data_IF_532053611312
#
_entry.id   IF_532053611312
#
_cell.length_a   1.000
_cell.length_b   1.000
_cell.length_c   1.000
_cell.angle_alpha   90.00
_cell.angle_beta   90.00
_cell.angle_gamma   90.00
#
_symmetry.space_group_name_H-M   'P 1'
#
loop_
_entity.id
_entity.type
_entity.pdbx_description
1 polymer ?
#
# COMPACT_ATOMS: atom_id res chain seq x y z
N UNK A 1 -0.67 10.98 -23.25
CA UNK A 1 -0.22 11.08 -22.01
C UNK A 1 -0.10 10.12 -21.59
N UNK A 2 -0.33 9.05 -21.78
CA UNK A 2 -0.47 7.55 -20.98
C UNK A 2 1.30 6.72 -20.88
N UNK A 3 1.84 7.24 -22.24
CA UNK A 3 3.24 6.67 -22.67
C UNK A 3 4.22 7.41 -21.63
N UNK A 4 3.74 8.73 -21.18
CA UNK A 4 4.47 9.01 -20.46
C UNK A 4 4.99 8.59 -19.02
N UNK A 5 3.85 8.46 -18.20
CA UNK A 5 3.48 7.70 -17.00
C UNK A 5 4.30 6.67 -17.42
N UNK A 6 3.94 5.67 -18.15
CA UNK A 6 4.57 4.28 -17.88
C UNK A 6 6.09 4.31 -18.37
N UNK A 7 6.50 5.39 -18.75
CA UNK A 7 8.10 5.23 -18.60
C UNK A 7 8.63 5.67 -17.93
N UNK A 8 8.07 6.59 -17.13
CA UNK A 8 8.32 6.92 -15.93
C UNK A 8 8.04 6.17 -14.26
N UNK A 9 7.06 5.15 -14.61
CA UNK A 9 7.39 4.03 -13.19
C UNK A 9 8.02 2.83 -13.88
N UNK A 10 8.43 2.90 -15.18
CA UNK A 10 9.94 1.67 -15.57
C UNK A 10 10.89 2.32 -15.34
N UNK A 11 11.22 4.10 -15.23
CA UNK A 11 12.36 4.30 -14.94
C UNK A 11 12.34 4.00 -12.95
N UNK A 12 11.23 4.06 -12.31
CA UNK A 12 11.15 3.68 -10.77
C UNK A 12 11.50 2.16 -10.59
N UNK A 13 11.34 1.50 -11.08
CA UNK A 13 11.55 0.01 -11.29
C UNK A 13 12.66 -0.20 -11.43
N UNK A 14 13.08 0.62 -12.45
CA UNK A 14 15.09 0.36 -12.87
C UNK A 14 15.97 1.08 -11.48
N UNK A 15 15.40 2.10 -10.45
CA UNK A 15 15.95 2.59 -9.35
C UNK A 15 15.93 1.37 -8.51
N UNK A 16 14.89 0.19 -8.15
CA UNK A 16 14.76 -0.75 -7.12
C UNK A 16 15.58 -1.89 -7.83
N UNK A 17 16.27 -1.81 -8.88
CA UNK A 17 17.41 -3.10 -9.52
C UNK A 17 16.75 -3.81 -10.53
N UNK A 18 14.98 -3.73 -10.93
CA UNK A 18 14.84 -4.32 -11.75
C UNK A 18 15.08 -3.99 -13.43
N UNK A 19 15.63 -5.29 -14.44
CA UNK A 19 15.95 -5.37 -15.55
C UNK A 19 14.76 -4.28 -16.97
N UNK A 20 15.49 -4.03 -17.28
CA UNK A 20 14.14 -3.46 -18.70
C UNK A 20 13.44 -4.68 -19.01
N UNK A 21 13.77 -5.75 -19.72
CA UNK A 21 12.94 -7.28 -19.25
C UNK A 21 11.63 -6.89 -18.79
N UNK A 22 11.97 -7.53 -17.37
CA UNK A 22 11.34 -7.83 -16.50
C UNK A 22 10.02 -6.29 -16.11
N UNK A 23 10.91 -4.96 -16.17
CA UNK A 23 9.83 -3.81 -16.22
C UNK A 23 8.67 -3.56 -17.10
N UNK A 24 9.11 -4.32 -18.40
CA UNK A 24 8.42 -4.35 -19.44
C UNK A 24 7.17 -4.91 -19.12
N UNK A 25 7.57 -6.52 -18.61
CA UNK A 25 6.55 -7.44 -18.49
C UNK A 25 5.93 -6.68 -17.39
N UNK A 26 6.15 -6.52 -16.65
CA UNK A 26 5.29 -5.71 -15.09
C UNK A 26 4.53 -5.09 -16.21
N UNK A 27 4.79 -4.21 -17.03
CA UNK A 27 3.49 -2.71 -17.09
C UNK A 27 3.02 -3.77 -18.41
N UNK A 28 3.27 -5.02 -18.67
CA UNK A 28 2.37 -5.56 -19.92
C UNK A 28 1.70 -6.11 -18.93
N UNK A 29 0.88 -6.47 -17.94
CA UNK A 29 0.19 -6.67 -16.96
C UNK A 29 -0.99 -5.37 -16.50
N UNK A 30 -0.99 -4.81 -17.18
CA UNK A 30 -1.85 -3.28 -17.14
C UNK A 30 -1.08 -2.52 -15.86
N UNK A 31 -0.05 -2.70 -15.02
CA UNK A 31 0.45 -1.57 -14.66
C UNK A 31 1.44 -0.42 -15.20
N UNK A 32 0.24 0.54 -15.75
CA UNK A 32 1.33 1.47 -16.55
C UNK A 32 1.09 2.94 -15.91
N UNK A 33 0.67 2.69 -14.23
CA UNK A 33 1.12 3.97 -13.77
C UNK A 33 1.78 3.38 -12.09
N UNK A 34 2.88 4.43 -11.77
CA UNK A 34 3.18 4.24 -10.11
C UNK A 34 1.88 3.97 -9.20
N UNK A 35 0.67 5.02 -9.58
CA UNK A 35 -0.22 4.83 -8.80
C UNK A 35 -1.01 3.52 -9.16
N UNK A 36 -0.98 2.86 -10.17
CA UNK A 36 -1.65 2.04 -10.25
C UNK A 36 -1.12 0.60 -9.08
N UNK A 37 -0.10 0.90 -8.53
CA UNK A 37 0.07 -0.31 -7.54
C UNK A 37 -0.52 0.15 -6.18
N UNK A 38 -1.28 1.51 -5.96
CA UNK A 38 -2.40 1.69 -4.90
C UNK A 38 -3.49 0.70 -4.90
N UNK A 39 -3.98 0.66 -6.01
CA UNK A 39 -4.87 -0.43 -6.65
C UNK A 39 -5.06 -1.85 -6.24
N UNK A 40 -3.83 -2.21 -5.91
CA UNK A 40 -4.00 -3.64 -5.38
C UNK A 40 -2.90 -4.04 -4.34
N UNK A 41 -3.26 -4.91 -3.45
CA UNK A 41 -2.61 -5.42 -2.53
C UNK A 41 -0.92 -6.16 -2.51
N UNK A 42 -0.65 -6.49 -1.48
CA UNK A 42 1.06 -6.59 -1.39
C UNK A 42 1.35 -8.30 -2.21
N UNK A 43 -0.21 -8.87 -1.75
CA UNK A 43 -0.34 -10.49 -2.16
C UNK A 43 -0.35 -10.63 -3.75
N UNK A 44 -1.26 -9.62 -4.21
CA UNK A 44 -1.60 -9.72 -5.33
C UNK A 44 -0.31 -9.25 -6.48
N UNK A 45 0.44 -8.18 -5.86
CA UNK A 45 2.07 -8.22 -6.60
C UNK A 45 2.89 -9.31 -6.34
N UNK A 46 2.39 -10.10 -5.31
CA UNK A 46 3.70 -11.71 -5.27
C UNK A 46 3.05 -11.93 -6.85
N UNK A 47 1.31 -12.33 -6.64
CA UNK A 47 0.73 -13.19 -7.57
C UNK A 47 1.41 -12.64 -9.20
N UNK A 48 1.62 -11.35 -9.60
CA UNK A 48 1.91 -10.67 -10.50
C UNK A 48 3.08 -11.27 -10.58
N UNK A 49 4.55 -11.18 -9.46
CA UNK A 49 5.85 -11.54 -10.12
C UNK A 49 5.72 -12.93 -10.35
N UNK A 50 4.87 -14.12 -10.19
CA UNK A 50 4.72 -15.60 -9.96
C UNK A 50 4.40 -15.41 -11.77
N UNK A 51 3.71 -14.94 -11.88
CA UNK A 51 3.00 -14.80 -13.19
C UNK A 51 4.31 -13.99 -14.53
N UNK A 52 4.69 -13.45 -14.21
CA UNK A 52 6.21 -13.38 -14.79
C UNK A 52 7.12 -13.77 -14.89
N UNK A 53 7.57 -14.65 -13.66
CA UNK A 53 8.78 -16.04 -13.65
C UNK A 53 7.94 -16.94 -14.45
N UNK A 54 7.03 -17.23 -14.52
CA UNK A 54 6.49 -18.65 -15.48
C UNK A 54 6.38 -17.88 -17.02
N UNK A 55 6.15 -17.04 -17.27
CA UNK A 55 5.73 -16.52 -18.58
C UNK A 55 4.37 -16.92 -19.52
N UNK A 56 4.33 -16.58 -20.77
CA UNK A 56 3.46 -17.55 -21.21
C UNK A 56 3.71 -18.13 -22.45
N UNK A 57 4.86 -19.00 -22.12
CA UNK A 57 5.76 -19.89 -23.38
C UNK A 57 4.66 -21.50 -22.95
N UNK A 58 4.53 -21.64 -24.07
CA UNK A 58 3.33 -22.87 -24.43
C UNK A 58 2.01 -22.12 -24.37
N UNK A 59 1.34 -20.99 -24.07
CA UNK A 59 0.03 -20.67 -23.51
C UNK A 59 -0.06 -20.27 -25.09
N UNK A 60 -1.66 -20.67 -25.57
CA UNK A 60 -1.72 -20.19 -27.24
C UNK A 60 -1.95 -18.52 -26.83
N UNK A 61 -1.73 -17.78 -27.86
CA UNK A 61 -1.93 -16.51 -27.49
C UNK A 61 -3.60 -16.31 -27.73
N UNK A 62 -3.89 -15.79 -26.83
CA UNK A 62 -4.90 -15.00 -27.23
C UNK A 62 -5.24 -13.91 -28.25
N UNK A 63 -5.95 -14.59 -29.76
CA UNK A 63 -6.01 -14.20 -30.92
C UNK A 63 -6.69 -12.57 -30.30
N UNK A 64 -6.12 -11.61 -30.85
CA UNK A 64 -6.59 -10.56 -31.00
C UNK A 64 -8.08 -10.00 -31.89
N UNK A 65 -8.85 -9.47 -31.26
CA UNK A 65 -10.14 -9.49 -31.41
C UNK A 65 -10.35 -8.93 -33.09
N UNK A 66 -10.49 -9.90 -34.08
CA UNK A 66 -10.22 -9.11 -35.67
C UNK A 66 -8.88 -9.50 -36.20
N UNK A 67 -7.68 -10.01 -35.54
CA UNK A 67 -6.53 -10.58 -36.11
C UNK A 67 -6.44 -12.02 -37.01
N UNK A 68 -5.87 -12.47 -37.81
CA UNK A 68 -5.94 -13.41 -38.91
C UNK A 68 -4.73 -14.30 -37.85
N UNK A 69 -5.87 -15.89 -38.16
CA UNK A 69 -5.32 -16.92 -37.49
C UNK A 69 -4.12 -17.23 -37.33
N UNK A 70 -3.16 -16.73 -38.29
CA UNK A 70 -1.05 -17.01 -38.31
C UNK A 70 -0.50 -16.26 -37.58
N UNK A 71 -1.51 -15.28 -36.91
CA UNK A 71 -0.64 -14.30 -35.77
C UNK A 71 -0.63 -15.66 -34.30
N UNK A 72 -1.40 -16.16 -34.16
CA UNK A 72 -1.32 -17.28 -33.33
C UNK A 72 -0.57 -18.20 -33.11
N UNK A 73 0.59 -18.00 -33.54
CA UNK A 73 1.52 -18.81 -33.81
C UNK A 73 3.44 -18.26 -33.02
N UNK A 74 2.91 -16.99 -32.29
CA UNK A 74 4.21 -16.36 -31.90
C UNK A 74 4.48 -17.12 -30.65
N UNK A 75 6.26 -17.66 -30.32
CA UNK A 75 5.87 -17.92 -29.09
C UNK A 75 5.91 -16.92 -28.06
N UNK A 76 5.34 -17.80 -27.18
CA UNK A 76 5.10 -17.26 -25.53
C UNK A 76 6.34 -16.55 -25.52
N UNK A 77 5.98 -15.36 -24.05
CA UNK A 77 6.93 -14.57 -23.57
C UNK A 77 7.87 -15.74 -22.85
N UNK A 78 9.06 -16.06 -22.80
CA UNK A 78 9.52 -16.87 -21.95
C UNK A 78 9.58 -16.19 -20.59
N UNK A 79 9.82 -16.86 -19.50
CA UNK A 79 10.14 -16.00 -18.08
C UNK A 79 10.68 -15.46 -17.75
N UNK A 80 10.61 -14.77 -16.52
CA UNK A 80 11.66 -13.93 -16.38
C UNK A 80 12.41 -13.55 -15.10
N UNK A 81 13.25 -14.37 -14.54
CA UNK A 81 14.03 -14.49 -13.47
C UNK A 81 13.63 -13.04 -12.23
N UNK A 82 13.08 -13.20 -11.65
CA UNK A 82 12.22 -12.27 -10.73
C UNK A 82 13.38 -12.54 -9.08
N UNK A 83 14.46 -11.82 -9.17
CA UNK A 83 15.06 -12.30 -8.00
C UNK A 83 14.43 -12.13 -6.29
N UNK A 84 14.40 -12.50 -5.30
CA UNK A 84 13.05 -12.07 -4.18
C UNK A 84 13.85 -11.31 -3.77
N UNK A 85 14.83 -10.33 -3.93
CA UNK A 85 15.08 -9.04 -3.28
C UNK A 85 14.42 -7.99 -4.21
N UNK A 86 14.09 -7.91 -5.61
CA UNK A 86 13.54 -7.61 -6.19
C UNK A 86 11.93 -7.32 -5.98
N UNK A 87 11.13 -8.30 -5.90
CA UNK A 87 9.84 -8.93 -4.98
C UNK A 87 9.96 -7.85 -3.49
N UNK A 88 11.19 -7.81 -3.09
CA UNK A 88 10.80 -7.06 -1.97
C UNK A 88 10.94 -5.76 -1.71
N UNK A 89 11.72 -4.93 -2.69
CA UNK A 89 11.80 -3.99 -2.57
C UNK A 89 10.50 -3.62 -3.41
N UNK A 90 9.56 -4.46 -4.61
CA UNK A 90 9.04 -3.82 -4.95
C UNK A 90 7.46 -3.50 -3.88
N UNK A 91 7.79 -4.53 -2.75
CA UNK A 91 7.18 -4.31 -1.49
C UNK A 91 7.13 -3.07 -1.17
N UNK A 92 8.79 -2.66 -0.43
CA UNK A 92 8.67 -0.87 -0.27
C UNK A 92 7.96 -0.01 -0.66
N UNK A 93 8.47 -0.28 -2.51
CA UNK A 93 7.38 0.57 -3.31
C UNK A 93 5.97 0.94 -3.40
N UNK A 94 5.39 -0.32 -3.17
CA UNK A 94 3.98 -0.73 -2.83
C UNK A 94 3.80 0.32 -1.69
N UNK A 95 4.10 0.11 -0.87
CA UNK A 95 4.15 0.95 0.63
C UNK A 95 4.21 2.33 0.62
N UNK A 96 5.35 3.15 -0.08
CA UNK A 96 5.41 4.33 -0.30
C UNK A 96 4.22 4.70 -1.15
N UNK A 97 4.20 3.94 -2.21
CA UNK A 97 2.77 4.67 -2.63
C UNK A 97 1.02 4.34 -2.27
N UNK A 98 1.12 3.55 -1.30
CA UNK A 98 0.20 3.45 -0.49
C UNK A 98 0.07 4.46 0.71
N UNK A 99 1.64 5.10 1.23
CA UNK A 99 1.15 5.75 1.91
C UNK A 99 0.79 7.19 1.64
N UNK A 100 1.52 7.83 0.61
CA UNK A 100 1.41 8.64 0.12
C UNK A 100 -0.30 9.15 -0.33
N UNK A 101 -0.54 8.15 -1.11
CA UNK A 101 -2.32 8.30 -1.40
C UNK A 101 -3.01 8.23 -0.21
N UNK A 102 -2.56 7.81 0.72
CA UNK A 102 -3.29 7.50 1.92
C UNK A 102 -3.22 8.87 2.40
N UNK A 103 -2.28 9.82 2.47
CA UNK A 103 -1.92 11.35 2.78
C UNK A 103 -2.73 12.36 1.72
N UNK A 104 -3.02 11.83 1.04
CA UNK A 104 -3.37 12.62 -0.40
C UNK A 104 -2.41 13.32 -1.18
N UNK A 105 -1.39 12.74 -0.78
CA UNK A 105 -0.09 13.97 -1.23
C UNK A 105 -0.22 12.79 -2.87
N UNK A 106 0.52 13.73 -3.73
CA UNK A 106 0.63 13.41 -5.18
C UNK A 106 1.22 11.91 -5.56
N UNK A 107 1.31 11.08 -6.07
CA UNK A 107 2.42 10.55 -6.27
C UNK A 107 3.15 10.87 -7.71
N UNK A 108 4.40 11.07 -7.28
CA UNK A 108 4.99 11.26 -8.71
C UNK A 108 6.37 10.07 -8.96
N UNK A 109 6.27 9.63 -9.89
CA UNK A 109 7.24 8.14 -10.22
C UNK A 109 8.79 9.24 -9.89
N UNK A 110 9.32 10.43 -10.48
CA UNK A 110 10.52 10.94 -10.10
C UNK A 110 11.10 11.27 -8.56
N UNK A 111 9.95 11.60 -7.62
CA UNK A 111 10.46 11.52 -6.27
C UNK A 111 10.91 10.25 -5.59
N UNK A 112 10.47 8.69 -6.13
CA UNK A 112 11.09 7.63 -5.79
C UNK A 112 12.66 7.35 -6.88
N UNK A 113 13.39 7.68 -5.41
CA UNK A 113 14.78 7.42 -5.89
C UNK A 113 15.36 6.41 -5.25
N UNK A 114 16.46 5.53 -5.56
CA UNK A 114 17.12 4.63 -4.88
C UNK A 114 16.85 4.46 -3.35
N UNK A 115 17.19 5.49 -2.78
CA UNK A 115 17.26 6.08 -1.43
C UNK A 115 15.94 5.88 -0.21
N UNK A 116 15.07 5.98 -1.02
CA UNK A 116 13.86 6.25 -0.54
C UNK A 116 13.36 4.56 -1.12
N UNK A 117 13.67 4.23 -1.99
CA UNK A 117 13.16 2.23 -2.24
C UNK A 117 13.99 1.56 -1.15
N UNK A 118 15.11 2.31 -0.36
CA UNK A 118 15.59 1.31 0.53
C UNK A 118 15.12 1.90 1.89
N UNK A 119 15.23 2.87 1.90
CA UNK A 119 14.39 3.26 3.09
C UNK A 119 12.69 1.99 3.33
N UNK A 120 12.08 2.27 2.25
CA UNK A 120 10.91 1.57 2.51
C UNK A 120 11.15 0.24 2.23
N UNK A 121 11.74 0.02 1.60
CA UNK A 121 12.10 -1.99 1.80
C UNK A 121 12.75 -1.88 3.53
N UNK A 122 13.16 -1.39 4.10
CA UNK A 122 13.53 -1.24 5.50
C UNK A 122 12.05 -1.45 6.23
N UNK A 123 11.35 -0.18 6.12
CA UNK A 123 10.28 -0.01 6.50
C UNK A 123 9.48 -1.52 6.40
N UNK A 124 9.47 -2.20 5.56
CA UNK A 124 8.37 -2.86 5.12
C UNK A 124 8.86 -4.06 6.42
N UNK A 125 9.90 -4.38 6.27
CA UNK A 125 10.98 -5.50 7.22
C UNK A 125 10.36 -4.89 8.42
N UNK A 126 10.85 -4.09 9.03
CA UNK A 126 10.39 -3.54 10.25
C UNK A 126 8.94 -4.28 10.68
N UNK A 127 7.98 -3.71 9.84
CA UNK A 127 6.98 -3.90 9.24
C UNK A 127 6.62 -5.26 9.98
N UNK A 128 7.15 -6.13 9.50
CA UNK A 128 6.97 -7.75 9.24
C UNK A 128 7.20 -8.12 10.63
N UNK A 129 8.75 -7.98 10.78
CA UNK A 129 9.09 -7.97 12.26
C UNK A 129 8.50 -7.88 13.53
N UNK A 130 7.59 -6.72 13.63
CA UNK A 130 7.09 -5.98 14.74
C UNK A 130 5.54 -6.54 14.82
N UNK A 131 4.82 -7.17 13.90
CA UNK A 131 3.66 -8.45 13.68
C UNK A 131 4.31 -9.81 13.73
N UNK A 132 5.03 -9.89 13.73
CA UNK A 132 6.17 -11.56 14.42
C UNK A 132 5.91 -11.21 16.00
N UNK A 133 5.76 -9.78 16.50
CA UNK A 133 6.25 -9.33 18.06
C UNK A 133 4.88 -9.17 18.97
N UNK A 134 4.05 -8.55 18.08
CA UNK A 134 2.82 -7.55 18.26
C UNK A 134 1.79 -9.46 18.66
N UNK A 135 1.73 -9.83 19.90
CA UNK A 135 0.70 -11.05 20.72
C UNK A 135 0.02 -10.06 22.09
N UNK A 136 0.53 -8.91 22.35
CA UNK A 136 0.13 -7.51 22.82
C UNK A 136 -1.12 -7.00 22.61
N UNK A 137 -2.36 -7.87 22.82
CA UNK A 137 -3.79 -6.87 22.50
C UNK A 137 -3.65 -6.46 24.00
N UNK A 138 -4.10 -4.84 23.63
CA UNK A 138 -4.46 -4.21 24.98
C UNK A 138 -6.03 -4.47 24.95
N UNK A 139 -6.14 -4.82 25.76
CA UNK A 139 -7.75 -5.43 26.52
C UNK A 139 -9.07 -4.32 26.12
N UNK A 140 -10.11 -4.21 25.26
CA UNK A 140 -10.97 -3.43 25.27
C UNK A 140 -11.37 -3.07 26.76
N UNK A 141 -11.57 -1.65 27.10
CA UNK A 141 -12.09 -1.46 28.30
C UNK A 141 -13.66 -1.45 28.76
N UNK A 142 -13.41 -1.93 30.18
CA UNK A 142 -14.60 -2.10 30.80
C UNK A 142 -15.90 -1.23 30.32
N UNK A 143 -17.21 -1.53 30.40
CA UNK A 143 -18.31 -0.51 29.59
C UNK A 143 -18.29 0.65 30.30
N UNK A 144 -18.67 1.77 30.12
CA UNK A 144 -18.85 3.08 30.86
C UNK A 144 -19.85 3.09 31.80
N UNK A 145 -19.06 2.91 32.97
CA UNK A 145 -20.57 3.34 34.37
C UNK A 145 -21.05 4.21 35.05
N UNK A 146 -19.89 5.39 35.23
CA UNK A 146 -20.15 6.74 36.32
C UNK A 146 -19.54 7.72 35.16
N UNK A 147 -20.03 8.58 35.06
CA UNK A 147 -20.09 9.70 34.65
C UNK A 147 -18.72 10.70 35.09
N UNK A 148 -18.22 10.81 36.25
CA UNK A 148 -17.32 10.80 37.15
C UNK A 148 -15.45 10.59 36.29
N UNK A 149 -15.90 9.30 35.71
CA UNK A 149 -14.65 8.62 35.56
C UNK A 149 -14.67 8.59 33.61
N UNK A 150 -15.11 10.03 33.30
CA UNK A 150 -15.09 9.85 31.76
C UNK A 150 -13.71 9.70 31.66
N UNK A 151 -13.25 10.78 31.91
CA UNK A 151 -11.87 11.00 31.17
C UNK A 151 -10.37 10.04 32.02
N UNK A 152 -10.38 9.61 32.96
CA UNK A 152 -9.83 8.12 33.07
C UNK A 152 -10.47 6.81 31.59
N UNK A 153 -11.72 6.78 31.72
CA UNK A 153 -12.38 5.97 30.32
C UNK A 153 -11.73 6.18 29.10
N UNK A 154 -12.03 7.63 28.60
CA UNK A 154 -11.49 8.03 27.71
C UNK A 154 -10.04 7.76 26.86
N UNK A 155 -9.08 7.85 27.92
CA UNK A 155 -7.93 7.85 28.16
C UNK A 155 -7.69 6.16 27.45
N UNK A 156 -8.45 5.49 28.29
CA UNK A 156 -8.03 3.94 28.12
C UNK A 156 -9.00 3.24 26.60
N UNK A 157 -9.80 4.09 26.66
CA UNK A 157 -10.64 3.88 25.22
C UNK A 157 -9.70 4.12 23.99
N UNK A 158 -9.10 5.90 23.98
CA UNK A 158 -8.25 5.80 22.99
C UNK A 158 -6.95 5.11 22.90
N UNK A 159 -6.35 4.45 24.01
CA UNK A 159 -5.25 3.58 24.01
C UNK A 159 -5.18 2.67 22.96
N UNK A 160 -6.77 2.09 23.72
CA UNK A 160 -7.09 0.84 22.81
C UNK A 160 -7.23 1.18 21.25
N UNK A 161 -7.95 2.28 20.89
CA UNK A 161 -8.17 2.28 19.71
C UNK A 161 -6.72 2.86 19.09
N UNK A 162 -5.53 3.68 19.28
CA UNK A 162 -4.44 3.36 18.91
C UNK A 162 -3.65 1.61 18.82
N UNK A 163 -4.58 1.14 19.51
CA UNK A 163 -3.56 -0.28 19.61
C UNK A 163 -3.78 -0.97 17.82
N UNK A 164 -5.68 -1.24 17.95
CA UNK A 164 -6.21 -1.74 16.79
C UNK A 164 -6.20 -0.52 15.51
N UNK A 165 -5.61 -1.67 14.69
CA UNK A 165 -5.66 -0.84 13.03
C UNK A 165 -6.84 -1.13 12.28
N UNK A 166 -7.29 -0.30 11.54
CA UNK A 166 -8.49 -0.12 10.88
C UNK A 166 -8.07 -0.31 9.74
N UNK A 167 -9.13 -0.54 8.46
CA UNK A 167 -9.06 -1.19 7.01
C UNK A 167 -7.92 -0.43 6.69
N UNK A 168 -7.60 0.74 6.50
CA UNK A 168 -6.32 1.18 5.66
C UNK A 168 -4.94 1.05 6.65
N UNK A 169 -4.88 0.07 7.44
CA UNK A 169 -3.75 0.27 8.51
C UNK A 169 -3.59 1.68 8.95
N UNK A 170 -4.55 2.42 9.83
CA UNK A 170 -4.52 3.58 10.15
C UNK A 170 -5.34 3.23 11.66
N UNK A 171 -4.72 3.61 12.93
CA UNK A 171 -4.87 3.26 14.03
C UNK A 171 -6.35 4.15 14.45
N UNK A 172 -7.72 3.17 15.10
CA UNK A 172 -8.78 3.61 15.04
C UNK A 172 -9.22 4.62 15.72
N UNK A 173 -8.18 5.08 16.83
CA UNK A 173 -8.25 6.45 17.61
C UNK A 173 -8.80 7.80 16.55
N UNK A 174 -8.00 7.24 15.22
CA UNK A 174 -8.11 8.74 14.04
C UNK A 174 -9.98 8.93 14.09
N UNK A 175 -10.71 7.94 14.26
CA UNK A 175 -12.22 7.79 14.07
C UNK A 175 -12.84 9.03 15.70
N UNK A 176 -12.12 9.03 16.11
CA UNK A 176 -12.39 9.48 17.53
C UNK A 176 -11.84 10.98 17.91
N UNK A 177 -10.92 11.27 16.75
CA UNK A 177 -9.87 12.66 17.06
C UNK A 177 -11.63 13.63 16.75
N UNK A 178 -11.30 15.04 17.22
CA UNK A 178 -11.77 16.00 17.26
C UNK A 178 -11.35 16.60 15.41
N UNK A 179 -12.94 16.87 14.70
CA UNK A 179 -12.60 17.54 13.59
C UNK A 179 -11.98 18.84 13.50
N UNK A 180 -11.21 19.50 14.14
CA UNK A 180 -10.76 21.00 14.34
C UNK A 180 -9.21 20.52 14.66
N UNK A 181 -9.04 18.89 15.04
CA UNK A 181 -7.54 18.45 15.05
C UNK A 181 -6.77 18.19 13.94
N UNK A 182 -7.08 18.36 13.02
CA UNK A 182 -6.69 18.37 11.81
C UNK A 182 -5.32 19.18 11.50
N UNK A 183 -4.32 18.09 11.22
CA UNK A 183 -2.58 19.15 10.80
C UNK A 183 -2.92 19.75 10.11
N UNK A 184 -2.25 21.07 9.99
CA UNK A 184 -1.38 21.71 8.87
C UNK A 184 -0.56 21.21 7.65
N UNK A 185 -0.74 21.76 6.66
CA UNK A 185 -0.45 21.27 5.95
C UNK A 185 1.46 21.39 6.02
N UNK A 186 2.03 21.76 7.35
CA UNK A 186 3.48 22.30 7.46
C UNK A 186 4.05 21.26 8.83
N UNK A 187 3.01 20.65 9.27
CA UNK A 187 3.31 20.12 10.89
C UNK A 187 4.21 19.01 10.89
N UNK A 188 5.00 19.51 11.36
CA UNK A 188 6.09 18.54 11.55
C UNK A 188 5.63 17.13 12.99
N UNK A 189 6.05 15.88 12.43
CA UNK A 189 5.60 14.94 13.16
C UNK A 189 5.93 13.97 14.17
N UNK A 190 5.95 14.00 15.38
CA UNK A 190 6.98 12.75 15.88
C UNK A 190 6.94 11.98 15.42
N UNK A 191 5.83 11.07 15.40
CA UNK A 191 5.54 9.69 15.54
C UNK A 191 4.85 9.44 14.14
N UNK A 192 5.15 8.32 13.54
CA UNK A 192 4.21 7.71 12.12
C UNK A 192 2.83 7.73 12.86
N UNK A 193 2.98 7.20 13.48
CA UNK A 193 1.25 6.85 14.33
C UNK A 193 0.69 8.63 14.38
N UNK A 194 1.19 9.59 15.03
CA UNK A 194 0.49 10.80 14.94
C UNK A 194 0.22 11.07 13.41
N UNK A 195 1.45 10.79 12.50
CA UNK A 195 0.86 11.33 11.19
C UNK A 195 -0.33 10.85 10.34
N UNK A 196 -0.74 9.20 11.28
CA UNK A 196 -1.27 8.52 9.96
C UNK A 196 -2.26 9.33 10.93
N UNK A 197 -2.69 9.35 12.29
CA UNK A 197 -3.91 9.93 13.15
C UNK A 197 -4.45 11.18 12.73
N UNK A 198 -3.36 11.97 12.44
CA UNK A 198 -3.67 13.56 11.84
C UNK A 198 -3.87 13.96 10.45
N UNK A 199 -3.75 12.73 9.63
CA UNK A 199 -3.58 13.46 8.31
C UNK A 199 -5.04 12.67 7.49
N UNK A 200 -5.16 11.12 8.44
CA UNK A 200 -6.89 10.69 7.95
C UNK A 200 -8.06 11.18 7.37
N UNK A 201 -8.61 11.52 6.40
CA UNK A 201 -9.65 12.07 6.53
C UNK A 201 -11.05 11.62 7.06
N UNK A 202 -12.01 12.13 7.75
CA UNK A 202 -12.84 11.69 8.33
C UNK A 202 -13.99 11.43 7.01
N UNK A 203 -13.89 10.83 6.11
CA UNK A 203 -14.54 11.08 4.97
C UNK A 203 -14.38 9.78 4.51
N UNK A 204 -15.22 9.09 3.32
CA UNK A 204 -15.23 7.83 2.46
C UNK A 204 -15.36 6.60 2.94
N UNK A 205 -15.62 5.72 2.06
CA UNK A 205 -15.52 4.18 2.47
C UNK A 205 -14.86 3.74 3.41
N UNK A 206 -13.47 4.11 3.47
CA UNK A 206 -13.01 3.32 4.67
C UNK A 206 -13.05 4.16 6.32
N UNK A 207 -13.60 5.29 6.24
CA UNK A 207 -14.30 5.88 7.74
C UNK A 207 -15.21 5.34 7.70
N UNK A 208 -16.16 5.31 7.05
CA UNK A 208 -17.40 4.70 7.07
C UNK A 208 -17.01 2.98 7.83
N UNK A 209 -16.44 2.20 7.37
CA UNK A 209 -16.42 1.01 7.98
C UNK A 209 -15.40 0.98 9.15
N UNK A 210 -14.76 1.65 9.46
CA UNK A 210 -14.09 2.11 10.94
C UNK A 210 -15.12 2.44 11.79
N UNK A 211 -15.87 3.80 11.41
CA UNK A 211 -16.73 4.82 12.21
C UNK A 211 -17.73 3.35 12.77
N UNK A 212 -18.31 2.37 11.65
CA UNK A 212 -19.09 1.06 12.43
C UNK A 212 -18.14 0.47 13.29
N UNK A 213 -16.68 0.37 13.22
CA UNK A 213 -16.30 -0.55 14.39
C UNK A 213 -16.11 0.06 15.49
N UNK A 214 -16.08 1.13 15.48
CA UNK A 214 -15.86 2.41 16.74
C UNK A 214 -17.23 2.44 17.55
N UNK A 215 -18.18 3.19 16.63
CA UNK A 215 -19.36 3.25 17.07
C UNK A 215 -20.58 2.86 16.46
N UNK A 216 -21.35 1.76 17.64
CA UNK A 216 -22.47 0.78 17.06
C UNK A 216 -23.60 1.96 16.77
N UNK A 217 -23.74 1.41 15.48
CA UNK A 217 -24.88 2.31 15.23
C UNK A 217 -26.04 1.24 15.07
#
# INVERSE_FOLDING_TARGET
MAADGANAFRGALGRIGWSVPAANAFTNEGFDAMDSLGLVTRDRLKDICKIIRRGTDGVAAVPAAGGNAAVAAAPGIPGIAIPMMWEYKLSGMHLWVSERLRQGTPVVAADFTAAIGNLYTRKVRELEEAKDEEDVQVKPPAPFSKETKWIPFFKLLVNYLSSVTGVNKVPLDYVVRKDDDVAAPDTEFETEHEKLVLLTPHTGTAFDKDNGKVWIQ
#
